data_IF_479021502322
#
_entry.id   IF_479021502322
#
_cell.length_a   1.000
_cell.length_b   1.000
_cell.length_c   1.000
_cell.angle_alpha   90.00
_cell.angle_beta   90.00
_cell.angle_gamma   90.00
#
_symmetry.space_group_name_H-M   'P 1'
#
loop_
_entity.id
_entity.type
_entity.pdbx_description
1 polymer ?
#
# COMPACT_ATOMS: atom_id res chain seq x y z
N UNK A 1 38.73 -39.26 -67.99
CA UNK A 1 38.94 -40.95 -67.83
C UNK A 1 37.95 -41.12 -67.00
N UNK A 2 36.89 -41.74 -66.99
CA UNK A 2 35.95 -42.57 -67.91
C UNK A 2 34.65 -42.43 -67.68
N UNK A 3 34.38 -42.62 -68.67
CA UNK A 3 32.79 -42.76 -68.58
C UNK A 3 32.21 -44.21 -68.83
N UNK A 4 31.39 -44.25 -67.46
CA UNK A 4 30.52 -45.53 -67.71
C UNK A 4 29.10 -45.42 -68.26
N UNK A 5 28.90 -46.30 -69.28
CA UNK A 5 28.04 -46.25 -70.51
C UNK A 5 27.31 -47.97 -69.73
N UNK A 6 26.25 -47.27 -68.94
CA UNK A 6 25.21 -48.48 -69.24
C UNK A 6 24.59 -48.61 -70.23
N UNK A 7 24.79 -49.70 -70.81
CA UNK A 7 23.76 -50.11 -72.07
C UNK A 7 22.52 -50.08 -71.57
N UNK A 8 21.48 -50.10 -72.73
CA UNK A 8 19.98 -50.12 -72.55
C UNK A 8 19.33 -51.91 -72.49
N UNK A 9 19.41 -52.15 -70.92
CA UNK A 9 17.82 -53.37 -70.97
C UNK A 9 16.88 -53.62 -71.97
N UNK A 10 16.91 -53.51 -73.00
CA UNK A 10 15.63 -54.20 -74.12
C UNK A 10 14.99 -54.83 -72.89
N UNK A 11 13.69 -54.21 -72.64
CA UNK A 11 12.56 -54.90 -71.84
C UNK A 11 11.50 -55.22 -72.77
N UNK A 12 11.48 -56.61 -73.73
CA UNK A 12 11.14 -57.10 -74.08
C UNK A 12 9.70 -57.33 -73.61
N UNK A 13 8.75 -57.35 -74.90
CA UNK A 13 7.36 -56.70 -74.64
C UNK A 13 6.68 -57.85 -73.17
N UNK A 14 6.00 -57.46 -72.52
CA UNK A 14 5.30 -58.58 -71.29
C UNK A 14 4.15 -57.51 -71.00
N UNK A 15 2.65 -57.96 -71.58
CA UNK A 15 1.67 -58.07 -70.90
C UNK A 15 1.21 -57.19 -70.52
N UNK A 16 0.07 -55.83 -71.40
CA UNK A 16 -0.50 -55.16 -70.53
C UNK A 16 -1.33 -54.82 -69.44
N UNK A 17 -1.06 -56.07 -68.94
CA UNK A 17 -1.74 -56.21 -67.40
C UNK A 17 -1.42 -55.24 -66.33
N UNK A 18 0.40 -56.01 -66.22
CA UNK A 18 1.04 -55.69 -65.36
C UNK A 18 1.00 -53.96 -65.03
N UNK A 19 1.47 -53.06 -66.64
CA UNK A 19 1.62 -51.93 -66.25
C UNK A 19 0.46 -51.22 -65.75
N UNK A 20 -0.91 -52.00 -65.77
CA UNK A 20 -1.95 -50.85 -65.27
C UNK A 20 -2.32 -51.50 -63.76
N UNK A 21 -1.79 -52.56 -63.17
CA UNK A 21 -1.30 -52.63 -61.67
C UNK A 21 -0.77 -51.86 -60.98
N UNK A 22 0.29 -51.71 -61.83
CA UNK A 22 1.34 -50.55 -61.49
C UNK A 22 1.31 -49.15 -61.24
N UNK A 23 0.09 -48.75 -62.32
CA UNK A 23 -0.54 -47.11 -62.16
C UNK A 23 -1.64 -47.36 -61.42
N UNK A 24 -2.16 -48.06 -60.94
CA UNK A 24 -3.22 -48.40 -60.18
C UNK A 24 -2.79 -48.19 -58.73
N UNK A 25 -1.39 -48.69 -58.35
CA UNK A 25 -0.95 -48.81 -57.20
C UNK A 25 -0.26 -47.44 -56.72
N UNK A 26 0.45 -46.30 -57.92
CA UNK A 26 1.07 -45.65 -57.53
C UNK A 26 0.06 -44.77 -57.52
N UNK A 27 -1.05 -44.59 -58.21
CA UNK A 27 -2.61 -43.53 -57.86
C UNK A 27 -3.25 -43.92 -56.49
N UNK A 28 -3.10 -44.68 -56.49
CA UNK A 28 -3.44 -45.35 -54.80
C UNK A 28 -2.77 -44.71 -53.58
N UNK A 29 -0.83 -44.76 -53.68
CA UNK A 29 -0.19 -44.28 -53.01
C UNK A 29 -0.59 -42.56 -53.20
N UNK A 30 -0.66 -41.84 -54.13
CA UNK A 30 -0.41 -40.48 -54.52
C UNK A 30 -1.77 -40.13 -53.46
N UNK A 31 -3.19 -40.57 -54.07
CA UNK A 31 -3.94 -40.34 -53.02
C UNK A 31 -4.06 -40.63 -51.77
N UNK A 32 -3.56 -41.80 -50.75
CA UNK A 32 -3.12 -41.87 -49.57
C UNK A 32 -2.54 -40.58 -49.13
N UNK A 33 -1.15 -39.72 -49.85
CA UNK A 33 -0.26 -39.23 -49.35
C UNK A 33 -0.90 -37.21 -49.50
N UNK A 34 -2.23 -37.40 -50.20
CA UNK A 34 -3.08 -35.86 -50.20
C UNK A 34 -4.02 -36.04 -49.25
N UNK A 35 -4.87 -37.51 -49.12
CA UNK A 35 -5.79 -37.29 -47.87
C UNK A 35 -5.11 -37.28 -46.43
N UNK A 36 -3.98 -37.71 -46.41
CA UNK A 36 -2.75 -37.82 -44.87
C UNK A 36 -2.36 -36.05 -44.76
N UNK A 37 -1.95 -35.15 -45.72
CA UNK A 37 -1.63 -33.77 -45.86
C UNK A 37 -3.00 -33.25 -45.71
N UNK A 38 -4.15 -33.50 -46.21
CA UNK A 38 -5.31 -32.78 -45.59
C UNK A 38 -5.59 -33.48 -44.38
N UNK A 39 -5.93 -33.99 -43.72
CA UNK A 39 -6.08 -34.61 -42.51
C UNK A 39 -4.95 -34.20 -41.12
N UNK A 40 -3.86 -33.76 -41.45
CA UNK A 40 -2.95 -33.19 -41.05
C UNK A 40 -3.00 -31.76 -41.14
N UNK A 41 -3.62 -31.03 -41.76
CA UNK A 41 -3.65 -29.74 -41.78
C UNK A 41 -4.85 -29.75 -40.72
N UNK A 42 -6.11 -30.00 -41.11
CA UNK A 42 -6.98 -29.93 -40.06
C UNK A 42 -6.73 -30.30 -39.00
N UNK A 43 -6.11 -31.26 -38.48
CA UNK A 43 -5.48 -31.44 -37.26
C UNK A 43 -4.64 -30.33 -36.43
N UNK A 44 -3.45 -29.50 -37.53
CA UNK A 44 -2.88 -28.66 -37.15
C UNK A 44 -3.24 -27.68 -36.71
N UNK A 45 -4.57 -27.12 -37.73
CA UNK A 45 -5.24 -25.83 -37.99
C UNK A 45 -6.17 -26.09 -36.57
N UNK A 46 -6.96 -27.58 -36.05
CA UNK A 46 -7.70 -27.64 -35.08
C UNK A 46 -6.94 -27.48 -33.44
N UNK A 47 -5.92 -27.98 -33.49
CA UNK A 47 -4.61 -28.21 -32.23
C UNK A 47 -4.29 -26.63 -32.11
N UNK A 48 -3.69 -25.39 -33.15
CA UNK A 48 -3.38 -24.43 -33.51
C UNK A 48 -4.83 -23.54 -32.56
N UNK A 49 -5.86 -23.65 -33.12
CA UNK A 49 -6.86 -22.93 -32.50
C UNK A 49 -7.25 -23.22 -31.00
N UNK A 50 -7.17 -24.42 -30.61
CA UNK A 50 -7.29 -24.69 -29.73
C UNK A 50 -6.55 -24.18 -28.63
N UNK A 51 -4.96 -24.32 -29.01
CA UNK A 51 -4.03 -23.64 -28.38
C UNK A 51 -3.98 -22.08 -28.23
N UNK A 52 -4.66 -21.34 -29.08
CA UNK A 52 -4.91 -20.07 -29.20
C UNK A 52 -6.35 -19.77 -28.30
N UNK A 53 -7.31 -20.53 -28.16
CA UNK A 53 -8.65 -20.13 -26.70
C UNK A 53 -7.62 -20.72 -25.87
N UNK A 54 -7.29 -21.55 -25.33
CA UNK A 54 -6.13 -21.85 -24.17
C UNK A 54 -5.67 -20.39 -23.73
N UNK A 55 -5.01 -20.04 -24.15
CA UNK A 55 -3.82 -18.87 -24.27
C UNK A 55 -4.67 -17.32 -23.95
N UNK A 56 -6.00 -17.30 -24.61
CA UNK A 56 -6.59 -16.27 -24.64
C UNK A 56 -7.35 -16.27 -23.02
N UNK A 57 -8.29 -17.37 -23.24
CA UNK A 57 -8.85 -17.94 -21.73
C UNK A 57 -7.74 -17.61 -20.45
N UNK A 58 -6.59 -18.05 -20.20
CA UNK A 58 -5.48 -17.73 -19.24
C UNK A 58 -5.01 -16.68 -19.39
N UNK A 59 -4.95 -15.45 -20.43
CA UNK A 59 -4.56 -14.26 -20.20
C UNK A 59 -5.99 -13.34 -19.62
N UNK A 60 -7.53 -14.12 -20.24
CA UNK A 60 -8.31 -13.11 -19.34
C UNK A 60 -8.53 -13.87 -17.94
N UNK A 61 -8.45 -15.19 -17.56
CA UNK A 61 -7.72 -15.10 -16.37
C UNK A 61 -6.73 -14.89 -15.01
N UNK A 62 -6.23 -14.02 -16.06
CA UNK A 62 -4.80 -13.64 -15.35
C UNK A 62 -5.28 -12.30 -15.22
N UNK A 63 -6.07 -11.76 -15.63
CA UNK A 63 -6.55 -10.32 -15.71
C UNK A 63 -7.45 -9.92 -14.91
N UNK A 64 -8.44 -11.06 -15.11
CA UNK A 64 -9.63 -11.33 -13.90
C UNK A 64 -9.47 -11.02 -12.32
N UNK A 65 -7.97 -12.19 -12.01
CA UNK A 65 -7.70 -11.98 -10.63
C UNK A 65 -6.92 -11.21 -9.94
N UNK A 66 -5.83 -10.56 -10.97
CA UNK A 66 -5.27 -9.69 -10.58
C UNK A 66 -5.89 -8.09 -10.23
N UNK A 67 -6.84 -8.02 -11.25
CA UNK A 67 -7.94 -6.86 -11.01
C UNK A 67 -8.84 -7.35 -9.82
N UNK A 68 -9.19 -8.51 -9.60
CA UNK A 68 -9.62 -8.58 -8.40
C UNK A 68 -9.01 -9.09 -7.06
N UNK A 69 -8.00 -9.32 -6.95
CA UNK A 69 -7.17 -9.19 -6.00
C UNK A 69 -6.53 -7.42 -5.71
N UNK A 70 -6.49 -6.55 -6.27
CA UNK A 70 -6.24 -5.23 -6.32
C UNK A 70 -7.39 -4.54 -6.09
N UNK A 71 -9.17 -5.27 -6.37
CA UNK A 71 -10.01 -3.93 -6.46
C UNK A 71 -10.09 -4.63 -4.79
N UNK A 72 -9.98 -5.66 -4.18
CA UNK A 72 -10.45 -6.18 -3.06
C UNK A 72 -9.39 -5.38 -2.18
N UNK A 73 -8.43 -4.96 -2.41
CA UNK A 73 -7.44 -4.64 -1.17
C UNK A 73 -7.50 -3.05 -1.44
N UNK A 74 -7.74 -2.17 -2.80
CA UNK A 74 -7.97 -0.73 -2.48
C UNK A 74 -9.42 -0.69 -1.28
N UNK A 75 -10.98 -1.68 -1.91
CA UNK A 75 -11.79 -1.32 -1.15
C UNK A 75 -11.81 -1.60 0.72
N UNK A 76 -10.75 -2.39 0.88
CA UNK A 76 -10.54 -2.88 2.25
C UNK A 76 -9.85 -1.88 2.88
N UNK A 77 -8.93 -1.45 1.79
CA UNK A 77 -8.20 -0.20 2.95
C UNK A 77 -9.07 1.19 2.91
N UNK A 78 -9.99 1.54 1.58
CA UNK A 78 -10.73 2.76 1.82
C UNK A 78 -11.96 2.31 3.02
N UNK A 79 -12.61 1.40 2.68
CA UNK A 79 -13.37 0.93 4.49
C UNK A 79 -12.44 1.24 5.46
N UNK A 80 -11.48 0.18 5.74
CA UNK A 80 -10.59 1.26 7.21
C UNK A 80 -10.35 2.68 7.43
N UNK A 81 -10.28 3.59 6.40
CA UNK A 81 -10.00 4.88 6.18
C UNK A 81 -11.55 5.08 6.91
N UNK A 82 -12.12 5.14 5.62
CA UNK A 82 -13.73 5.66 6.71
C UNK A 82 -14.20 5.61 8.12
N UNK A 83 -13.75 4.09 8.55
CA UNK A 83 -14.11 4.11 9.83
C UNK A 83 -12.90 4.50 10.74
N UNK A 84 -11.98 4.82 10.53
CA UNK A 84 -10.69 5.59 11.63
C UNK A 84 -11.72 7.30 11.44
N UNK A 85 -12.11 7.55 10.31
CA UNK A 85 -12.63 9.13 9.98
C UNK A 85 -14.00 8.97 11.01
N UNK A 86 -15.03 7.85 10.99
CA UNK A 86 -15.85 8.03 11.55
C UNK A 86 -15.94 7.94 12.98
N UNK A 87 -14.88 6.99 13.66
CA UNK A 87 -14.37 7.00 14.91
C UNK A 87 -13.68 8.15 15.37
N UNK A 88 -13.25 8.69 14.83
CA UNK A 88 -12.60 9.87 15.58
C UNK A 88 -14.12 11.20 15.49
N UNK A 89 -14.71 11.39 14.71
CA UNK A 89 -15.95 11.78 14.16
C UNK A 89 -17.30 11.52 15.41
N UNK A 90 -17.43 10.51 16.14
CA UNK A 90 -18.30 9.75 17.10
C UNK A 90 -17.81 9.44 17.90
N UNK A 91 -16.27 10.27 18.47
CA UNK A 91 -15.29 10.27 19.82
C UNK A 91 -15.17 8.67 19.88
N UNK A 92 -15.68 7.30 19.38
CA UNK A 92 -15.24 6.45 19.32
C UNK A 92 -13.89 5.90 20.11
N UNK A 93 -13.41 5.83 21.33
CA UNK A 93 -12.39 5.13 22.14
C UNK A 93 -11.90 3.73 21.45
N UNK A 94 -12.79 2.94 21.54
CA UNK A 94 -13.35 2.01 21.41
C UNK A 94 -12.55 1.07 20.68
N UNK A 95 -12.94 1.74 19.37
CA UNK A 95 -13.01 1.68 17.61
C UNK A 95 -11.73 1.80 17.91
N UNK A 96 -11.13 2.90 17.66
CA UNK A 96 -9.83 3.76 17.75
C UNK A 96 -8.60 3.29 18.67
N UNK A 97 -8.84 2.34 19.72
CA UNK A 97 -8.14 1.76 20.29
C UNK A 97 -7.78 0.24 18.87
N UNK A 98 -9.01 -0.47 18.72
CA UNK A 98 -8.71 -1.35 17.99
C UNK A 98 -7.39 -1.67 16.46
N UNK A 99 -7.94 -0.08 15.69
CA UNK A 99 -7.32 0.54 14.95
C UNK A 99 -5.82 1.20 14.97
N UNK A 100 -5.67 2.11 15.68
CA UNK A 100 -4.43 2.82 16.47
C UNK A 100 -3.46 1.73 16.59
N UNK A 101 -2.45 1.50 15.59
CA UNK A 101 -1.21 0.73 16.12
C UNK A 101 -0.22 1.61 16.88
N UNK A 102 0.01 2.21 18.45
CA UNK A 102 0.51 2.47 18.98
C UNK A 102 2.16 1.25 19.32
N UNK A 103 3.30 1.47 19.02
CA UNK A 103 4.48 1.14 19.37
C UNK A 103 5.16 1.55 20.51
N UNK A 104 4.86 2.68 21.13
CA UNK A 104 5.05 3.40 22.48
C UNK A 104 4.47 3.45 23.42
N UNK A 105 4.93 2.21 24.65
CA UNK A 105 4.00 1.95 25.55
C UNK A 105 3.41 2.75 26.95
N UNK A 106 4.36 4.15 26.30
CA UNK A 106 4.32 5.55 27.61
C UNK A 106 3.17 6.15 27.18
N UNK A 107 2.23 5.70 25.84
CA UNK A 107 0.96 6.52 25.58
C UNK A 107 0.05 5.49 25.29
N UNK A 108 -0.38 4.98 26.11
CA UNK A 108 -1.68 3.96 26.31
C UNK A 108 -2.95 4.49 25.45
N UNK A 109 -3.54 4.05 24.21
CA UNK A 109 -5.06 4.60 24.04
C UNK A 109 -6.27 4.41 25.16
N UNK A 110 -6.76 5.83 25.34
CA UNK A 110 -7.99 6.05 26.05
C UNK A 110 -8.14 6.89 25.88
N UNK A 111 -9.65 7.65 26.44
CA UNK A 111 -10.34 8.91 26.44
C UNK A 111 -9.56 10.07 26.36
N UNK A 112 -8.22 9.60 27.65
CA UNK A 112 -7.83 10.81 28.19
C UNK A 112 -6.44 11.39 27.05
N UNK A 113 -6.01 10.45 26.37
CA UNK A 113 -4.87 10.81 25.24
C UNK A 113 -5.42 10.72 24.43
N UNK A 114 -6.20 10.68 23.71
CA UNK A 114 -7.43 10.87 22.76
C UNK A 114 -8.12 12.05 22.94
N UNK A 115 -8.65 12.70 24.09
CA UNK A 115 -9.21 14.19 24.17
C UNK A 115 -8.44 14.97 23.26
N UNK A 116 -7.10 15.09 23.04
CA UNK A 116 -6.62 16.43 22.79
C UNK A 116 -6.73 16.08 20.72
N UNK A 117 -7.00 14.95 20.12
CA UNK A 117 -7.36 14.45 19.26
C UNK A 117 -9.01 15.12 18.75
N UNK A 118 -9.58 14.30 19.44
CA UNK A 118 -11.32 14.92 18.90
C UNK A 118 -11.13 16.42 19.41
N UNK A 119 -11.01 17.09 20.36
CA UNK A 119 -10.77 18.50 20.50
C UNK A 119 -9.86 19.14 19.07
N UNK A 120 -9.50 18.57 17.84
CA UNK A 120 -8.47 19.06 17.47
C UNK A 120 -9.88 18.94 16.26
N UNK A 121 -10.65 17.68 15.77
CA UNK A 121 -11.12 17.49 14.63
C UNK A 121 -12.38 18.30 15.34
N UNK A 122 -12.93 18.62 16.49
CA UNK A 122 -13.69 19.50 16.62
C UNK A 122 -14.03 21.02 16.38
N UNK A 123 -12.85 21.57 16.31
CA UNK A 123 -12.28 22.98 15.45
C UNK A 123 -12.33 22.92 14.21
N UNK A 124 -11.28 22.07 13.20
CA UNK A 124 -11.10 21.61 12.10
C UNK A 124 -11.86 20.67 11.40
N UNK A 125 -13.09 20.93 10.74
CA UNK A 125 -13.55 20.34 10.12
C UNK A 125 -12.87 19.79 8.80
N UNK A 126 -11.75 21.00 8.13
CA UNK A 126 -11.10 20.66 7.36
C UNK A 126 -9.99 19.81 7.65
N UNK A 127 -9.52 18.99 8.57
CA UNK A 127 -8.22 18.42 8.87
C UNK A 127 -9.01 16.91 8.33
N UNK A 128 -10.46 16.19 8.03
CA UNK A 128 -10.55 15.13 7.28
C UNK A 128 -10.49 15.38 6.31
N UNK A 129 -10.24 16.22 5.37
CA UNK A 129 -9.37 16.62 4.16
C UNK A 129 -8.18 16.39 3.72
N UNK A 130 -7.47 16.84 4.82
CA UNK A 130 -6.00 16.72 4.99
C UNK A 130 -5.97 15.12 5.16
N UNK A 131 -6.39 14.56 6.15
CA UNK A 131 -6.32 12.86 6.16
C UNK A 131 -6.78 12.42 4.72
N UNK A 132 -7.19 12.77 4.10
CA UNK A 132 -7.80 11.83 2.72
C UNK A 132 -6.80 12.18 1.72
N UNK A 133 -5.82 13.38 1.87
CA UNK A 133 -4.79 14.09 1.14
C UNK A 133 -3.49 12.96 1.63
N UNK A 134 -3.35 12.92 2.85
CA UNK A 134 -2.45 11.80 3.51
C UNK A 134 -2.36 11.17 2.69
N UNK A 135 -3.51 9.62 2.65
CA UNK A 135 -3.82 8.78 2.62
C UNK A 135 -4.02 8.67 1.19
N UNK A 136 -4.24 9.51 0.31
CA UNK A 136 -4.10 9.60 -1.23
C UNK A 136 -2.67 9.66 -1.09
N UNK A 137 -1.32 10.28 -1.24
CA UNK A 137 -0.52 10.06 -1.15
C UNK A 137 0.38 9.50 -0.75
N UNK A 138 -0.10 8.77 0.51
CA UNK A 138 0.73 7.02 0.87
C UNK A 138 0.09 6.18 0.19
N UNK A 139 -1.02 5.94 -0.97
CA UNK A 139 -1.51 5.20 -1.73
C UNK A 139 -0.31 5.20 -3.57
N UNK A 140 -0.58 6.71 -3.51
CA UNK A 140 0.45 6.87 -5.07
C UNK A 140 1.85 6.06 -4.79
N UNK A 141 2.78 5.94 -3.12
CA UNK A 141 4.17 5.52 -3.29
C UNK A 141 4.94 6.96 -3.20
N UNK A 142 4.71 7.89 -3.80
CA UNK A 142 5.12 9.13 -4.04
C UNK A 142 5.89 9.36 -2.82
N UNK A 143 6.12 9.27 -1.36
CA UNK A 143 6.64 9.27 -0.21
C UNK A 143 6.57 7.63 0.61
N UNK A 144 7.62 6.89 0.30
CA UNK A 144 8.26 5.86 1.34
C UNK A 144 7.94 6.81 3.22
N UNK A 145 7.09 6.67 3.92
CA UNK A 145 7.77 7.24 4.72
C UNK A 145 9.26 6.43 5.36
N UNK A 146 10.26 7.31 5.32
CA UNK A 146 11.46 6.61 5.73
C UNK A 146 12.12 7.74 6.94
N UNK A 147 11.63 6.91 8.20
CA UNK A 147 11.93 7.85 9.37
C UNK A 147 13.68 8.09 9.24
N UNK A 148 13.53 9.51 9.57
CA UNK A 148 14.45 10.41 9.50
C UNK A 148 14.91 11.31 8.50
N UNK A 149 14.30 10.93 7.12
CA UNK A 149 14.27 11.67 5.90
C UNK A 149 13.07 12.78 5.18
N UNK A 150 11.70 12.27 5.63
CA UNK A 150 11.21 12.98 4.93
C UNK A 150 10.49 14.15 6.24
N UNK A 151 10.73 15.51 5.92
CA UNK A 151 10.89 16.70 6.39
C UNK A 151 9.12 16.75 6.98
N UNK A 152 8.26 16.43 6.66
CA UNK A 152 6.85 15.53 7.29
C UNK A 152 6.27 14.90 7.22
N UNK A 153 5.97 14.01 8.46
CA UNK A 153 5.59 12.69 8.35
C UNK A 153 4.10 12.96 8.28
N UNK A 154 3.39 11.42 8.02
CA UNK A 154 1.76 11.72 7.91
C UNK A 154 1.35 11.93 9.55
N UNK A 155 0.54 11.97 9.80
CA UNK A 155 -0.38 12.28 11.18
C UNK A 155 -0.59 10.82 11.32
N UNK A 156 -1.22 10.24 10.13
CA UNK A 156 -1.20 8.22 10.49
C UNK A 156 -0.63 7.76 9.46
N UNK A 157 0.05 7.11 9.44
CA UNK A 157 0.39 5.78 8.90
C UNK A 157 -0.37 4.90 8.29
N UNK A 158 -0.43 4.28 7.37
CA UNK A 158 -1.97 3.43 6.73
C UNK A 158 -0.14 2.03 6.49
N UNK A 159 -1.14 0.96 7.64
CA UNK A 159 -0.36 -0.16 7.16
C UNK A 159 -1.05 -1.59 7.30
N UNK A 160 -0.70 -2.62 6.13
CA UNK A 160 -1.39 -3.24 6.35
C UNK A 160 -0.92 -4.15 7.64
N UNK A 161 -1.70 -4.84 8.31
CA UNK A 161 -0.86 -5.48 9.36
C UNK A 161 -1.66 -6.98 9.82
N UNK A 162 -1.27 -8.18 9.48
CA UNK A 162 -1.85 -8.98 8.91
C UNK A 162 -2.97 -9.21 8.11
N UNK A 163 -4.12 -9.19 8.75
CA UNK A 163 -5.73 -9.00 7.76
C UNK A 163 -6.01 -7.94 7.42
N UNK A 164 -5.87 -6.81 8.28
CA UNK A 164 -6.32 -5.58 8.29
C UNK A 164 -5.99 -4.60 8.07
N UNK A 165 -6.09 -3.28 8.14
CA UNK A 165 -5.57 -1.91 7.99
C UNK A 165 -5.53 -1.53 9.13
N UNK A 166 -4.19 -0.98 9.76
CA UNK A 166 -3.85 -0.44 10.91
C UNK A 166 -2.88 1.37 10.47
N UNK A 167 -3.43 1.78 11.56
CA UNK A 167 -3.13 2.76 11.72
C UNK A 167 -1.84 3.67 12.52
N UNK A 168 -0.62 3.93 12.10
CA UNK A 168 0.72 4.28 13.48
C UNK A 168 0.28 5.82 13.25
N UNK A 169 -0.36 6.63 14.53
CA UNK A 169 0.11 7.75 14.83
C UNK A 169 1.26 8.50 15.41
N UNK A 170 1.22 9.74 14.57
CA UNK A 170 2.64 10.42 14.40
C UNK A 170 2.80 10.92 15.58
N UNK A 171 3.67 10.89 16.48
CA UNK A 171 4.48 11.47 17.98
C UNK A 171 4.92 12.79 17.35
N UNK A 172 4.31 13.58 18.74
CA UNK A 172 4.87 15.17 18.77
C UNK A 172 5.78 14.96 20.03
N UNK A 173 6.58 16.41 20.09
CA UNK A 173 7.54 16.70 21.08
C UNK A 173 7.53 17.71 21.53
N UNK A 174 7.24 18.61 22.73
CA UNK A 174 6.74 19.90 23.24
C UNK A 174 8.29 20.05 23.73
N UNK A 175 9.30 21.34 23.22
CA UNK A 175 10.37 21.74 24.15
C UNK A 175 9.58 23.11 24.80
N UNK A 176 8.91 23.65 25.78
CA UNK A 176 8.83 24.76 26.33
C UNK A 176 9.87 25.02 27.14
N UNK A 177 10.48 26.31 26.68
CA UNK A 177 11.65 27.19 27.55
C UNK A 177 10.64 27.99 28.30
N UNK A 178 11.21 27.90 29.84
CA UNK A 178 10.77 28.29 31.18
C UNK A 178 11.90 29.62 31.70
N UNK A 179 11.43 30.08 32.42
CA UNK A 179 11.87 31.46 33.31
C UNK A 179 12.96 30.68 33.82
N UNK A 180 12.22 29.54 34.41
CA UNK A 180 13.08 29.28 35.66
C UNK A 180 12.99 27.73 36.12
N UNK A 181 13.85 26.72 36.43
CA UNK A 181 13.78 25.64 36.86
C UNK A 181 12.19 25.00 36.91
N UNK A 182 11.86 25.80 38.22
CA UNK A 182 11.40 25.60 39.72
C UNK A 182 9.53 25.73 39.10
N UNK A 183 9.46 26.06 37.97
CA UNK A 183 7.70 26.55 37.21
C UNK A 183 7.47 25.03 37.03
N UNK A 184 6.42 24.75 37.55
CA UNK A 184 5.26 23.44 37.16
C UNK A 184 4.76 23.92 35.92
N UNK A 185 4.72 22.65 34.99
CA UNK A 185 4.30 23.03 33.76
C UNK A 185 2.93 21.62 34.29
N UNK A 186 1.90 22.30 33.09
CA UNK A 186 0.26 21.79 33.27
C UNK A 186 -0.01 21.66 32.10
N UNK A 187 -0.10 20.27 31.37
CA UNK A 187 -0.61 19.69 30.24
C UNK A 187 -1.77 18.99 30.66
N UNK A 188 -2.74 20.37 29.49
CA UNK A 188 -4.15 19.56 29.82
C UNK A 188 -4.96 19.15 30.92
N UNK A 189 -4.32 20.10 32.34
CA UNK A 189 -4.72 20.09 33.41
C UNK A 189 -3.83 18.73 34.49
N UNK A 190 -2.84 17.90 33.55
CA UNK A 190 -1.88 17.01 34.38
C UNK A 190 -0.66 17.87 34.80
N UNK A 191 -0.38 18.15 36.03
CA UNK A 191 1.08 18.54 36.14
C UNK A 191 2.12 17.46 36.07
N UNK A 192 2.88 17.91 34.87
CA UNK A 192 3.94 17.30 34.35
C UNK A 192 5.80 17.63 34.92
N UNK A 193 6.27 17.10 35.71
CA UNK A 193 7.48 17.38 36.09
C UNK A 193 8.15 16.95 35.26
N UNK A 194 8.93 18.13 34.13
CA UNK A 194 9.85 17.74 32.98
C UNK A 194 11.36 18.36 34.20
N UNK A 195 12.41 17.14 33.13
CA UNK A 195 13.60 17.33 33.60
C UNK A 195 13.96 18.96 33.26
N UNK A 196 14.52 19.88 33.40
CA UNK A 196 15.12 21.51 33.41
C UNK A 196 16.41 20.95 32.62
N UNK A 197 16.97 21.01 31.78
CA UNK A 197 18.07 21.55 31.05
C UNK A 197 18.68 22.69 31.74
N UNK A 198 20.10 22.66 31.66
CA UNK A 198 20.78 24.08 31.68
C UNK A 198 20.61 25.38 30.58
N UNK A 199 20.31 26.42 31.61
CA UNK A 199 19.72 27.77 30.69
C UNK A 199 20.06 27.93 29.23
N UNK A 200 19.63 27.90 28.44
CA UNK A 200 17.53 28.45 28.45
C UNK A 200 17.20 26.93 29.55
N UNK A 201 16.52 27.43 30.31
CA UNK A 201 15.35 26.27 30.68
C UNK A 201 14.44 25.56 30.26
N UNK A 202 14.89 24.36 29.17
CA UNK A 202 13.77 23.70 28.41
C UNK A 202 13.09 22.31 29.40
N UNK A 203 12.03 22.83 29.48
CA UNK A 203 11.50 21.22 29.48
C UNK A 203 10.97 20.49 28.22
N UNK A 204 11.10 19.06 28.28
CA UNK A 204 10.36 18.73 27.05
C UNK A 204 9.13 17.63 27.67
N UNK A 205 8.04 17.49 26.86
CA UNK A 205 7.26 16.83 27.01
C UNK A 205 6.96 16.54 26.01
N UNK A 206 6.35 15.07 26.02
CA UNK A 206 6.18 13.84 24.80
C UNK A 206 6.47 12.31 25.52
N UNK A 207 6.09 11.41 24.43
CA UNK A 207 5.94 11.36 23.43
C UNK A 207 3.88 12.09 23.43
N UNK A 208 3.61 12.96 22.27
CA UNK A 208 1.98 13.26 22.29
C UNK A 208 1.46 12.79 21.00
N UNK A 209 0.41 12.21 21.20
CA UNK A 209 -0.52 12.57 20.22
C UNK A 209 -0.79 13.47 19.02
N UNK A 210 -0.98 13.31 17.83
CA UNK A 210 -1.92 14.69 17.56
C UNK A 210 -3.04 15.21 17.81
N UNK A 211 -3.51 15.96 18.25
CA UNK A 211 -4.21 17.13 19.08
C UNK A 211 -3.93 18.53 19.43
N UNK A 212 -5.30 19.54 20.05
CA UNK A 212 -4.96 20.10 20.91
C UNK A 212 -4.47 20.34 22.05
N UNK A 213 -3.38 20.91 22.50
CA UNK A 213 -3.17 20.58 23.76
C UNK A 213 -3.31 22.21 24.18
N UNK A 214 -3.43 22.06 25.60
CA UNK A 214 -3.33 23.43 26.73
C UNK A 214 -2.05 23.10 27.50
N UNK A 215 -1.24 24.38 27.76
CA UNK A 215 0.08 24.09 28.10
C UNK A 215 0.00 25.16 29.14
N UNK A 216 0.24 25.07 30.63
CA UNK A 216 0.58 26.08 31.62
C UNK A 216 1.53 26.16 32.18
N UNK A 217 2.10 27.14 32.25
CA UNK A 217 2.97 27.57 33.19
C UNK A 217 2.55 27.53 34.03
N UNK A 218 2.66 27.96 35.80
CA UNK A 218 2.38 28.18 36.76
C UNK A 218 3.87 28.57 37.61
N UNK A 219 3.92 29.60 37.31
CA UNK A 219 5.13 30.68 38.62
C UNK A 219 5.19 30.30 39.79
N UNK A 220 6.29 30.68 41.09
CA UNK A 220 6.51 30.50 42.11
C UNK A 220 5.53 31.16 42.26
N UNK A 221 5.16 32.33 42.26
CA UNK A 221 4.46 33.38 42.98
C UNK A 221 2.41 32.79 42.61
N UNK A 222 2.21 31.89 42.07
CA UNK A 222 0.87 31.45 41.46
C UNK A 222 0.41 32.07 40.00
N UNK A 223 1.14 33.30 39.64
CA UNK A 223 1.03 33.17 38.35
C UNK A 223 0.97 32.31 37.17
N UNK A 224 -0.34 31.95 36.10
CA UNK A 224 -0.51 30.99 35.35
C UNK A 224 -0.48 31.70 33.80
N UNK A 225 0.44 31.28 33.02
CA UNK A 225 0.34 31.47 31.76
C UNK A 225 0.30 30.52 31.09
N UNK A 226 -1.03 30.37 30.08
CA UNK A 226 -1.41 29.18 29.73
C UNK A 226 -1.28 29.59 27.36
N UNK A 227 -0.88 28.39 27.07
CA UNK A 227 -0.74 28.71 25.62
C UNK A 227 -1.43 27.35 25.25
N UNK A 228 -2.11 27.80 24.28
CA UNK A 228 -2.86 26.76 23.04
C UNK A 228 -1.85 26.11 22.12
N UNK A 229 -1.59 25.12 21.89
CA UNK A 229 -0.61 24.19 20.92
C UNK A 229 -1.23 23.44 19.78
N UNK A 230 -1.23 23.58 18.88
CA UNK A 230 -1.66 22.41 18.22
C UNK A 230 -0.50 21.70 17.08
N UNK A 231 -1.32 20.08 17.44
CA UNK A 231 -0.14 19.04 16.90
C UNK A 231 -0.75 18.15 16.34
N UNK A 232 -0.70 18.63 14.56
CA UNK A 232 -1.12 18.14 13.44
C UNK A 232 -0.58 18.45 12.15
N UNK A 233 0.21 16.97 11.74
CA UNK A 233 0.69 17.45 10.62
C UNK A 233 2.28 18.56 11.27
N UNK A 234 3.12 18.14 10.20
CA UNK A 234 4.29 19.31 9.95
C UNK A 234 5.84 18.77 10.91
N UNK A 235 6.12 19.66 11.62
CA UNK A 235 7.50 19.12 12.28
C UNK A 235 7.03 18.55 14.01
N UNK A 236 7.38 17.49 14.14
CA UNK A 236 7.16 16.59 14.77
C UNK A 236 7.62 17.31 16.39
N UNK A 237 8.67 18.24 16.70
CA UNK A 237 9.38 19.17 17.26
C UNK A 237 8.86 20.47 17.72
N UNK A 238 7.99 21.23 18.70
CA UNK A 238 7.34 21.70 18.78
C UNK A 238 8.08 22.71 20.19
N UNK A 239 8.84 24.07 19.15
CA UNK A 239 9.17 24.88 20.45
C UNK A 239 8.35 26.28 21.15
N UNK A 240 8.18 26.36 22.02
CA UNK A 240 6.84 26.91 22.48
C UNK A 240 8.17 28.02 23.37
N UNK A 241 7.90 29.13 23.69
CA UNK A 241 8.90 30.04 24.28
C UNK A 241 7.78 30.56 25.24
N UNK A 242 7.83 30.21 26.62
CA UNK A 242 7.01 31.03 27.92
C UNK A 242 7.88 32.29 28.34
N UNK A 243 9.43 32.23 28.41
CA UNK A 243 9.77 33.43 29.15
C UNK A 243 9.39 34.37 29.59
N UNK A 244 8.41 34.70 28.27
CA UNK A 244 8.03 36.31 27.97
C UNK A 244 6.47 36.55 29.25
#
# INVERSE_FOLDING_TARGET
MKPYTSEPDRIEGGSGKDGAAALARYARRQQAHVLSREKRKKTVRFFSWLFFALAVAWGAGTLIWNGYGALKTAASREMAIRQLKNAIDDHDVAALRGMLRVTNEEVPINEKTLAPLFAYFDRHSEAYDELDKEFDRQRKGEHVYIKGLTSRPPVFAIHAFRDRYVFEPAFYFLHVRVAAPEVTLVVNGVTRKGEATKDPFVQKIGPCLPGVYEITVVDRNGKKKTVRVELFGGARVREIDLTK
#
